data_IF_102678357439
#
_entry.id   IF_102678357439
#
_cell.length_a   1.000
_cell.length_b   1.000
_cell.length_c   1.000
_cell.angle_alpha   90.00
_cell.angle_beta   90.00
_cell.angle_gamma   90.00
#
_symmetry.space_group_name_H-M   'P 1'
#
loop_
_entity.id
_entity.type
_entity.pdbx_description
1 polymer ?
#
# COMPACT_ATOMS: atom_id res chain seq x y z
N UNK A 1 50.31 -49.87 -4.41
CA UNK A 1 49.46 -49.54 -2.91
C UNK A 1 47.96 -48.81 -3.65
N UNK A 2 46.85 -49.43 -2.71
CA UNK A 2 45.92 -49.21 -2.82
C UNK A 2 44.83 -47.80 -2.10
N UNK A 3 44.31 -47.17 -2.78
CA UNK A 3 43.45 -46.00 -2.37
C UNK A 3 42.18 -46.83 -1.55
N UNK A 4 41.98 -46.90 -0.62
CA UNK A 4 40.84 -46.85 0.24
C UNK A 4 39.54 -45.77 0.05
N UNK A 5 38.20 -46.14 -0.41
CA UNK A 5 37.28 -45.40 -0.42
C UNK A 5 36.28 -45.58 0.99
N UNK A 6 36.09 -43.54 1.53
CA UNK A 6 35.15 -43.26 2.51
C UNK A 6 34.21 -43.72 2.21
N UNK A 7 33.83 -44.51 3.39
CA UNK A 7 32.26 -45.46 3.87
C UNK A 7 31.64 -43.94 4.89
N UNK A 8 30.40 -44.25 4.74
CA UNK A 8 29.33 -43.01 5.66
C UNK A 8 30.08 -43.09 7.16
N UNK A 9 29.94 -41.71 7.61
CA UNK A 9 30.11 -41.91 8.90
C UNK A 9 28.87 -41.90 9.85
N UNK A 10 29.04 -42.12 10.87
CA UNK A 10 28.37 -43.13 11.63
C UNK A 10 27.13 -42.48 12.68
N UNK A 11 26.03 -43.09 12.43
CA UNK A 11 24.99 -42.12 13.10
C UNK A 11 24.63 -41.86 14.90
N UNK A 12 25.40 -42.07 15.31
CA UNK A 12 25.89 -42.08 16.80
C UNK A 12 25.79 -40.78 17.18
N UNK A 13 25.27 -39.37 17.43
CA UNK A 13 25.09 -38.57 18.13
C UNK A 13 23.63 -37.62 18.57
N UNK A 14 22.81 -38.20 18.54
CA UNK A 14 21.89 -37.44 19.05
C UNK A 14 20.94 -38.01 19.83
N UNK A 15 21.24 -39.39 20.96
CA UNK A 15 20.78 -40.04 21.72
C UNK A 15 20.76 -39.08 23.64
N UNK A 16 21.98 -38.02 23.48
CA UNK A 16 22.12 -37.77 25.17
C UNK A 16 21.51 -36.30 25.05
N UNK A 17 20.19 -36.05 24.35
CA UNK A 17 19.71 -34.75 24.79
C UNK A 17 18.53 -35.02 25.29
N UNK A 18 17.98 -36.24 25.73
CA UNK A 18 16.43 -36.42 26.09
C UNK A 18 16.34 -36.48 27.49
N UNK A 19 17.27 -36.94 28.25
CA UNK A 19 17.29 -37.22 29.82
C UNK A 19 16.76 -35.98 30.82
N UNK A 20 17.32 -34.71 30.49
CA UNK A 20 17.51 -33.96 31.03
C UNK A 20 15.91 -32.38 30.93
N UNK A 21 15.18 -32.45 30.50
CA UNK A 21 14.19 -31.75 30.58
C UNK A 21 12.95 -33.06 31.18
N UNK A 22 12.29 -33.01 31.89
CA UNK A 22 11.00 -32.92 32.44
C UNK A 22 10.38 -31.99 31.29
N UNK A 23 9.58 -32.11 30.72
CA UNK A 23 8.63 -31.72 29.24
C UNK A 23 7.48 -31.91 30.36
N UNK A 24 6.77 -31.02 31.17
CA UNK A 24 5.52 -30.86 31.99
C UNK A 24 4.49 -31.29 30.73
N UNK A 25 3.91 -32.41 30.41
CA UNK A 25 2.56 -32.65 29.38
C UNK A 25 1.75 -31.45 29.47
N UNK A 26 1.38 -30.51 30.10
CA UNK A 26 0.76 -29.42 29.85
C UNK A 26 0.90 -28.17 28.50
N UNK A 27 2.09 -28.64 27.81
CA UNK A 27 1.95 -28.11 26.37
C UNK A 27 1.06 -29.10 25.77
N UNK A 28 -0.04 -29.18 25.89
CA UNK A 28 -0.99 -29.28 24.78
C UNK A 28 -2.22 -28.94 24.66
N UNK A 29 -2.72 -27.65 26.15
CA UNK A 29 -3.70 -26.56 25.95
C UNK A 29 -2.99 -25.06 25.86
N UNK A 30 -2.43 -25.13 25.34
CA UNK A 30 -2.44 -23.51 24.63
C UNK A 30 -3.39 -23.01 23.71
N UNK A 31 -4.88 -23.30 24.05
CA UNK A 31 -5.62 -22.46 23.75
C UNK A 31 -5.28 -21.93 22.74
N UNK A 32 -5.29 -21.77 21.76
CA UNK A 32 -5.20 -20.57 20.57
C UNK A 32 -6.58 -19.19 20.79
N UNK A 33 -6.51 -18.87 21.57
CA UNK A 33 -7.32 -18.04 22.51
C UNK A 33 -7.56 -16.56 22.04
N UNK A 34 -7.89 -15.96 21.43
CA UNK A 34 -8.58 -14.43 20.93
C UNK A 34 -7.91 -13.23 20.90
N UNK A 35 -6.54 -13.40 20.99
CA UNK A 35 -5.11 -12.61 21.12
C UNK A 35 -4.49 -12.05 19.59
N UNK A 36 -4.75 -13.55 18.56
CA UNK A 36 -4.17 -13.05 17.37
C UNK A 36 -5.28 -11.91 16.27
N UNK A 37 -6.46 -11.14 16.87
CA UNK A 37 -7.19 -10.61 15.63
C UNK A 37 -6.84 -8.77 16.14
N UNK A 38 -5.85 -9.00 17.40
CA UNK A 38 -6.17 -7.49 17.71
C UNK A 38 -4.76 -7.20 17.76
N UNK A 39 -3.49 -7.91 17.53
CA UNK A 39 -2.31 -7.72 16.86
C UNK A 39 -2.59 -7.41 15.61
N UNK A 40 -3.35 -8.02 14.60
CA UNK A 40 -3.01 -8.22 13.21
C UNK A 40 -3.73 -6.80 13.39
N UNK A 41 -4.76 -6.27 13.96
CA UNK A 41 -5.47 -4.76 13.53
C UNK A 41 -4.38 -3.85 14.19
N UNK A 42 -3.49 -3.76 15.06
CA UNK A 42 -3.11 -2.77 15.67
C UNK A 42 -1.64 -2.57 14.59
N UNK A 43 -0.88 -3.94 13.93
CA UNK A 43 0.14 -3.64 12.58
C UNK A 43 -0.52 -3.09 11.34
N UNK A 44 -2.05 -3.75 11.38
CA UNK A 44 -1.87 -2.59 9.81
C UNK A 44 -2.45 -1.38 10.40
N UNK A 45 -2.88 -1.17 11.13
CA UNK A 45 -3.06 0.68 11.78
C UNK A 45 -1.86 1.18 11.44
N UNK A 46 -0.44 0.93 12.32
CA UNK A 46 0.66 0.94 12.26
C UNK A 46 1.22 1.72 10.82
N UNK A 47 1.17 0.39 9.93
CA UNK A 47 1.52 0.72 8.71
C UNK A 47 0.89 1.57 7.55
N UNK A 48 -0.65 1.52 7.99
CA UNK A 48 -1.56 2.73 7.62
C UNK A 48 -0.92 4.16 8.15
N UNK A 49 -0.90 4.18 8.79
CA UNK A 49 -0.53 5.70 9.71
C UNK A 49 1.00 6.09 8.78
N UNK A 50 1.67 5.31 8.78
CA UNK A 50 3.35 5.34 8.16
C UNK A 50 2.96 5.96 6.39
N UNK A 51 2.21 4.81 6.32
CA UNK A 51 2.05 5.12 4.62
C UNK A 51 1.60 6.17 4.16
N UNK A 52 0.63 6.81 4.77
CA UNK A 52 -0.51 8.00 5.03
C UNK A 52 0.89 9.13 5.47
N UNK A 53 1.89 9.28 6.07
CA UNK A 53 2.64 10.37 6.72
C UNK A 53 3.86 10.29 5.70
N UNK A 54 4.19 9.16 4.99
CA UNK A 54 4.81 9.27 3.97
C UNK A 54 4.49 9.59 2.26
N UNK A 55 3.36 9.17 2.26
CA UNK A 55 2.54 9.90 1.20
C UNK A 55 2.71 11.29 1.16
N UNK A 56 2.27 11.74 2.35
CA UNK A 56 1.78 13.63 2.45
C UNK A 56 3.34 14.17 2.34
N UNK A 57 4.31 13.78 3.19
CA UNK A 57 5.77 14.13 2.56
C UNK A 57 5.86 14.18 1.27
N UNK A 58 5.52 13.41 0.45
CA UNK A 58 5.63 13.54 -1.11
C UNK A 58 5.10 14.70 -1.87
N UNK A 59 3.72 14.79 -0.78
CA UNK A 59 2.37 15.62 -1.47
C UNK A 59 2.85 17.03 -0.88
N UNK A 60 3.43 16.81 0.17
CA UNK A 60 4.15 18.55 0.37
C UNK A 60 5.28 19.26 -0.35
N UNK A 61 6.28 18.75 -0.80
CA UNK A 61 7.62 18.66 -1.61
C UNK A 61 7.14 18.82 -2.79
N UNK A 62 6.48 18.00 -4.16
CA UNK A 62 5.20 18.40 -4.82
C UNK A 62 4.40 19.60 -4.65
N UNK A 63 3.59 20.01 -3.75
CA UNK A 63 3.02 21.34 -3.53
C UNK A 63 3.86 22.32 -3.79
N UNK A 64 5.30 22.23 -3.10
CA UNK A 64 5.89 23.54 -3.33
C UNK A 64 5.80 24.00 -4.95
N UNK A 65 6.58 22.54 -5.43
CA UNK A 65 7.06 22.31 -6.97
C UNK A 65 5.37 22.77 -7.83
N UNK A 66 4.67 22.24 -7.47
CA UNK A 66 3.05 22.95 -8.18
C UNK A 66 3.07 24.42 -7.90
N UNK A 67 3.41 25.09 -6.81
CA UNK A 67 3.02 26.44 -6.57
C UNK A 67 4.16 27.08 -7.76
N UNK A 68 5.47 26.61 -7.54
CA UNK A 68 6.74 27.33 -8.24
C UNK A 68 6.44 27.63 -9.52
N UNK A 69 5.78 26.15 -10.33
CA UNK A 69 5.99 26.28 -11.98
C UNK A 69 4.61 26.65 -12.00
N UNK A 70 3.34 27.21 -11.15
CA UNK A 70 2.10 27.47 -11.34
C UNK A 70 1.28 26.02 -12.28
N UNK A 71 2.35 24.84 -12.72
CA UNK A 71 1.29 23.61 -13.21
C UNK A 71 1.00 22.44 -12.01
N UNK A 72 -0.68 21.62 -12.00
CA UNK A 72 -0.71 21.02 -11.46
C UNK A 72 -0.22 19.63 -11.74
N UNK A 73 0.18 19.16 -10.65
CA UNK A 73 0.71 17.71 -10.71
C UNK A 73 -0.12 16.64 -10.59
N UNK A 74 -0.46 16.06 -12.17
CA UNK A 74 -1.38 14.74 -11.91
C UNK A 74 -1.31 13.41 -10.77
N UNK A 75 -2.40 12.91 -10.23
CA UNK A 75 -1.42 11.91 -9.13
C UNK A 75 -2.05 10.93 -9.27
N UNK A 76 -3.44 10.55 -9.72
CA UNK A 76 -3.64 9.94 -10.91
C UNK A 76 -5.07 9.69 -11.54
N UNK A 77 -5.51 8.77 -12.43
CA UNK A 77 -5.93 8.83 -13.21
C UNK A 77 -6.90 7.05 -13.08
N UNK A 78 -8.36 7.31 -13.53
CA UNK A 78 -9.42 6.04 -13.25
C UNK A 78 -10.52 6.35 -14.46
N UNK A 79 -10.11 5.20 -15.19
CA UNK A 79 -11.65 5.49 -16.49
C UNK A 79 -12.71 4.34 -15.33
N UNK A 80 -13.77 4.83 -15.33
CA UNK A 80 -14.70 4.62 -14.35
C UNK A 80 -15.93 4.02 -15.18
N UNK A 81 -16.39 4.67 -16.54
CA UNK A 81 -16.94 4.10 -17.51
C UNK A 81 -16.45 4.18 -18.96
N UNK A 82 -16.45 3.18 -19.73
CA UNK A 82 -16.32 3.79 -21.01
C UNK A 82 -16.68 2.90 -21.99
N UNK A 83 -17.62 3.91 -23.20
CA UNK A 83 -18.21 3.29 -23.81
C UNK A 83 -17.36 3.88 -25.30
N UNK A 84 -18.38 2.96 -26.42
CA UNK A 84 -17.64 3.15 -27.65
C UNK A 84 -17.41 4.49 -28.26
N UNK A 85 -18.22 5.85 -27.83
CA UNK A 85 -18.29 7.00 -28.06
C UNK A 85 -17.42 7.71 -26.46
N UNK A 86 -17.66 7.32 -25.64
CA UNK A 86 -17.60 8.65 -24.66
C UNK A 86 -17.10 7.68 -23.53
N UNK A 87 -16.14 8.38 -22.64
CA UNK A 87 -15.34 8.13 -21.57
C UNK A 87 -15.84 8.77 -20.13
N UNK A 88 -16.06 8.58 -19.30
CA UNK A 88 -15.99 8.42 -17.86
C UNK A 88 -14.51 8.75 -16.64
N UNK A 89 -13.96 9.58 -16.07
CA UNK A 89 -13.06 9.33 -16.05
C UNK A 89 -12.55 9.94 -14.37
N UNK A 90 -12.48 9.56 -13.57
CA UNK A 90 -11.83 10.29 -12.15
C UNK A 90 -10.44 10.78 -12.14
N UNK A 91 -9.98 12.42 -12.52
CA UNK A 91 -9.05 12.71 -12.59
C UNK A 91 -8.62 13.38 -10.60
N UNK A 92 -7.65 12.84 -10.31
CA UNK A 92 -6.89 13.59 -9.34
C UNK A 92 -5.70 14.13 -9.54
N UNK A 93 -5.65 15.63 -8.85
CA UNK A 93 -4.30 16.17 -9.24
C UNK A 93 -4.13 17.47 -8.04
N UNK A 94 -2.57 17.63 -7.93
CA UNK A 94 -2.43 18.36 -6.97
C UNK A 94 -2.18 20.27 -7.42
N UNK A 95 -2.68 20.91 -6.80
CA UNK A 95 -2.92 22.29 -6.82
C UNK A 95 -2.39 22.72 -5.93
N UNK A 96 -1.58 23.86 -5.86
CA UNK A 96 -1.27 24.76 -4.68
C UNK A 96 -0.99 23.78 -3.81
N UNK A 97 -1.75 23.77 -2.61
CA UNK A 97 -2.11 23.50 -0.86
C UNK A 97 -2.86 22.43 -1.08
N UNK A 98 -3.49 22.14 -1.98
CA UNK A 98 -5.02 21.30 -2.25
C UNK A 98 -4.83 20.31 -3.03
N UNK A 99 -5.10 18.60 -3.22
CA UNK A 99 -5.73 17.57 -3.74
C UNK A 99 -7.32 18.30 -4.81
N UNK A 100 -6.99 17.98 -5.71
CA UNK A 100 -8.99 18.19 -6.12
C UNK A 100 -9.00 16.77 -7.40
N UNK A 101 -9.95 16.39 -6.73
CA UNK A 101 -10.40 15.17 -6.83
C UNK A 101 -11.76 15.19 -8.39
N UNK A 102 -11.67 15.26 -9.61
CA UNK A 102 -12.94 15.49 -10.28
C UNK A 102 -13.22 14.53 -11.28
N UNK A 103 -14.79 13.86 -11.14
CA UNK A 103 -15.52 13.44 -12.29
C UNK A 103 -15.88 14.17 -13.27
N UNK A 104 -15.55 13.56 -14.33
CA UNK A 104 -16.19 14.29 -15.76
C UNK A 104 -16.14 13.19 -17.02
N UNK A 105 -17.37 13.81 -17.81
CA UNK A 105 -17.08 12.66 -19.39
C UNK A 105 -16.83 13.71 -20.14
N UNK A 106 -16.13 12.94 -21.28
CA UNK A 106 -16.11 13.85 -22.71
C UNK A 106 -16.03 12.42 -23.74
N UNK A 107 -15.82 13.19 -24.87
CA UNK A 107 -15.96 12.29 -25.89
C UNK A 107 -17.22 12.32 -26.60
N UNK A 108 -17.14 11.58 -27.67
CA UNK A 108 -18.49 11.86 -29.00
C UNK A 108 -19.24 12.91 -28.79
N UNK A 109 -20.85 12.62 -29.19
CA UNK A 109 -21.54 13.92 -29.34
C UNK A 109 -22.07 14.49 -28.06
N UNK A 110 -21.24 13.83 -27.01
CA UNK A 110 -21.39 14.63 -25.39
C UNK A 110 -20.49 15.63 -25.24
N UNK A 111 -21.06 16.68 -24.70
CA UNK A 111 -20.23 17.91 -24.20
C UNK A 111 -19.52 17.48 -23.19
N UNK A 112 -18.46 18.14 -23.05
CA UNK A 112 -17.89 18.03 -21.61
C UNK A 112 -18.23 18.16 -20.73
N UNK A 113 -18.82 17.24 -19.28
CA UNK A 113 -19.27 17.22 -18.00
C UNK A 113 -18.64 16.88 -16.68
N UNK A 114 -18.64 18.19 -16.19
CA UNK A 114 -18.32 17.54 -14.64
C UNK A 114 -19.23 16.95 -13.57
N UNK A 115 -18.98 15.83 -13.49
CA UNK A 115 -20.50 15.02 -12.20
C UNK A 115 -19.95 15.60 -11.02
N UNK A 116 -18.64 15.67 -10.57
CA UNK A 116 -18.39 15.78 -9.17
C UNK A 116 -16.91 16.77 -8.84
N UNK A 117 -16.86 17.47 -8.08
CA UNK A 117 -15.56 18.16 -7.64
C UNK A 117 -15.49 17.85 -5.96
N UNK A 118 -14.38 17.09 -5.60
CA UNK A 118 -13.92 17.00 -4.07
C UNK A 118 -12.19 17.62 -4.25
N UNK A 119 -12.16 18.25 -2.87
CA UNK A 119 -11.14 19.46 -2.52
C UNK A 119 -10.72 18.78 -1.32
N UNK A 120 -9.52 18.43 -1.07
CA UNK A 120 -8.87 17.80 -0.34
C UNK A 120 -7.47 18.45 0.40
N UNK A 121 -7.73 18.60 1.52
CA UNK A 121 -6.16 18.74 2.08
C UNK A 121 -5.19 17.78 1.98
N UNK A 122 -3.84 18.37 2.05
CA UNK A 122 -2.99 17.07 1.55
C UNK A 122 -3.39 16.27 2.69
N UNK A 123 -2.92 16.24 4.01
CA UNK A 123 -3.35 15.26 5.12
C UNK A 123 -4.60 14.41 4.95
N UNK A 124 -5.79 14.85 4.63
CA UNK A 124 -6.94 14.15 4.45
C UNK A 124 -6.97 13.35 3.14
N UNK A 125 -6.58 13.85 2.34
CA UNK A 125 -6.44 13.15 0.96
C UNK A 125 -5.42 11.56 1.24
N UNK A 126 -4.06 12.05 2.02
CA UNK A 126 -3.04 11.05 2.22
C UNK A 126 -3.61 9.68 3.15
N UNK A 127 -4.58 10.33 3.95
CA UNK A 127 -5.30 9.12 4.93
C UNK A 127 -6.32 8.41 4.27
N UNK A 128 -6.83 9.20 3.01
CA UNK A 128 -8.31 8.54 2.30
C UNK A 128 -8.10 7.61 1.53
N UNK A 129 -6.30 7.97 0.34
CA UNK A 129 -6.28 6.75 -0.68
C UNK A 129 -5.21 5.71 0.11
N UNK A 130 -4.48 5.50 1.34
CA UNK A 130 -4.16 4.59 1.53
C UNK A 130 -5.13 3.63 2.65
N UNK A 131 -6.38 3.76 2.14
CA UNK A 131 -7.26 2.95 2.68
C UNK A 131 -7.26 1.67 1.11
N UNK A 132 -7.88 0.78 1.72
CA UNK A 132 -7.56 -0.49 1.13
C UNK A 132 -7.88 -0.57 -0.10
N UNK A 133 -9.76 -0.12 -0.41
CA UNK A 133 -10.00 0.01 -1.31
C UNK A 133 -9.59 0.83 -2.53
N UNK A 134 -8.10 1.73 -2.08
CA UNK A 134 -7.60 2.39 -3.23
C UNK A 134 -6.15 2.66 -3.57
N UNK A 135 -6.14 1.19 -3.13
CA UNK A 135 -4.41 0.65 -3.02
C UNK A 135 -4.00 0.99 -4.61
N UNK A 136 -4.47 0.94 -5.82
CA UNK A 136 -4.33 1.10 -7.11
C UNK A 136 -3.86 2.42 -6.98
N UNK A 137 -4.87 3.11 -6.82
CA UNK A 137 -4.69 4.85 -7.00
C UNK A 137 -3.61 5.08 -6.36
N UNK A 138 -3.28 4.59 -4.72
CA UNK A 138 -1.64 5.20 -4.23
C UNK A 138 -1.00 4.80 -5.13
N UNK A 139 -0.41 3.07 -5.78
CA UNK A 139 0.88 3.08 -6.48
C UNK A 139 0.66 4.38 -7.61
N UNK A 140 -0.27 4.32 -8.35
CA UNK A 140 -0.19 5.59 -9.20
C UNK A 140 0.20 6.97 -8.56
N UNK A 141 -0.28 7.43 -7.59
CA UNK A 141 0.05 8.51 -6.87
C UNK A 141 1.66 8.58 -6.50
N UNK A 142 2.51 7.42 -6.12
CA UNK A 142 3.75 6.99 -5.44
C UNK A 142 4.34 7.79 -7.00
N UNK A 143 4.01 6.85 -8.44
CA UNK A 143 4.71 6.94 -9.41
C UNK A 143 4.91 7.86 -9.90
N UNK A 144 3.90 8.88 -10.03
CA UNK A 144 3.54 10.44 -10.67
C UNK A 144 4.12 11.22 -9.54
N UNK A 145 4.54 11.38 -8.61
CA UNK A 145 5.51 11.78 -7.14
C UNK A 145 6.57 11.24 -7.69
N UNK A 146 7.15 10.70 -8.09
CA UNK A 146 8.83 10.61 -8.65
C UNK A 146 9.19 11.63 -9.35
N UNK A 147 10.02 12.50 -8.35
CA UNK A 147 10.47 13.19 -9.27
C UNK A 147 11.76 12.60 -10.48
N UNK A 148 11.34 12.94 -11.44
CA UNK A 148 12.09 12.61 -12.32
C UNK A 148 12.97 13.49 -12.94
#
# INVERSE_FOLDING_TARGET
MKKKRGGPLNSYHIDNIKENYHIDDNIRDIKTSAAQPQIKDRENKAVKQWLADRLRNKLHSASILSMQTHTPIILYRKDIEETENAVEEEISYLTGKHVVQLMYSYGGYIPSTFHSIEIFTLDKFAKWVVQEQHKDLLLQCIDNLEIK
#
